data_IF_245199976955
#
_entry.id   IF_245199976955
#
_cell.length_a   1.000
_cell.length_b   1.000
_cell.length_c   1.000
_cell.angle_alpha   90.00
_cell.angle_beta   90.00
_cell.angle_gamma   90.00
#
_symmetry.space_group_name_H-M   'P 1'
#
loop_
_entity.id
_entity.type
_entity.pdbx_description
1 polymer ?
#
# COMPACT_ATOMS: atom_id res chain seq x y z
N UNK A 1 -31.21 -30.07 -43.51
CA UNK A 1 -30.24 -31.46 -42.33
C UNK A 1 -28.21 -30.63 -43.25
N UNK A 2 -27.95 -30.36 -41.82
CA UNK A 2 -26.56 -29.83 -41.75
C UNK A 2 -25.91 -30.93 -41.68
N UNK A 3 -24.71 -30.75 -42.75
CA UNK A 3 -23.53 -32.19 -43.26
C UNK A 3 -22.73 -32.15 -41.71
N UNK A 4 -22.59 -33.53 -41.68
CA UNK A 4 -21.71 -33.81 -40.56
C UNK A 4 -19.91 -33.56 -41.15
N UNK A 5 -19.82 -32.98 -42.26
CA UNK A 5 -18.67 -31.95 -42.73
C UNK A 5 -18.51 -30.81 -41.95
N UNK A 6 -19.53 -30.07 -42.28
CA UNK A 6 -20.10 -28.76 -42.00
C UNK A 6 -20.09 -28.43 -40.28
N UNK A 7 -20.59 -29.32 -39.87
CA UNK A 7 -20.54 -29.52 -38.15
C UNK A 7 -19.12 -29.20 -37.65
N UNK A 8 -18.24 -30.30 -38.48
CA UNK A 8 -17.29 -30.47 -37.93
C UNK A 8 -16.06 -29.89 -38.67
N UNK A 9 -16.50 -28.74 -39.67
CA UNK A 9 -15.63 -27.37 -39.80
C UNK A 9 -16.00 -26.34 -38.84
N UNK A 10 -17.33 -26.15 -38.94
CA UNK A 10 -17.88 -25.20 -37.76
C UNK A 10 -17.16 -25.35 -36.47
N UNK A 11 -16.82 -26.60 -36.02
CA UNK A 11 -16.27 -27.16 -34.54
C UNK A 11 -14.82 -26.64 -34.81
N UNK A 12 -14.06 -27.18 -35.84
CA UNK A 12 -12.46 -26.74 -35.83
C UNK A 12 -12.06 -24.93 -36.14
N UNK A 13 -12.58 -24.26 -36.66
CA UNK A 13 -13.02 -22.68 -37.08
C UNK A 13 -13.24 -22.23 -35.66
N UNK A 14 -14.13 -22.87 -34.71
CA UNK A 14 -14.70 -22.07 -33.37
C UNK A 14 -13.16 -22.09 -32.81
N UNK A 15 -12.40 -23.38 -32.73
CA UNK A 15 -11.56 -23.93 -32.08
C UNK A 15 -10.80 -22.90 -32.21
N UNK A 16 -10.34 -23.03 -33.88
CA UNK A 16 -8.70 -22.11 -34.00
C UNK A 16 -9.47 -20.64 -33.72
N UNK A 17 -10.38 -20.09 -34.13
CA UNK A 17 -10.67 -18.84 -33.30
C UNK A 17 -10.76 -18.31 -31.81
N UNK A 18 -10.86 -19.65 -30.46
CA UNK A 18 -11.06 -19.54 -29.57
C UNK A 18 -8.85 -19.87 -29.39
N UNK A 19 -8.39 -20.52 -29.88
CA UNK A 19 -7.02 -20.65 -29.32
C UNK A 19 -6.43 -19.23 -30.16
N UNK A 20 -6.61 -18.87 -31.13
CA UNK A 20 -6.04 -17.97 -31.78
C UNK A 20 -6.07 -16.23 -30.64
N UNK A 21 -7.65 -16.53 -29.96
CA UNK A 21 -8.26 -15.27 -28.99
C UNK A 21 -6.87 -15.48 -27.80
N UNK A 22 -6.80 -16.39 -27.50
CA UNK A 22 -5.63 -16.85 -26.14
C UNK A 22 -4.38 -16.80 -27.06
N UNK A 23 -4.32 -17.17 -27.64
CA UNK A 23 -2.57 -16.49 -27.89
C UNK A 23 -2.42 -15.35 -27.77
N UNK A 24 -3.16 -14.40 -28.41
CA UNK A 24 -3.13 -13.03 -28.48
C UNK A 24 -3.18 -12.50 -27.02
N UNK A 25 -4.22 -12.81 -26.18
CA UNK A 25 -4.14 -12.43 -24.76
C UNK A 25 -3.19 -12.72 -24.07
N UNK A 26 -2.54 -14.06 -24.43
CA UNK A 26 -1.57 -14.46 -23.42
C UNK A 26 -0.34 -13.53 -23.70
N UNK A 27 -0.04 -12.88 -25.10
CA UNK A 27 1.21 -12.35 -25.79
C UNK A 27 0.94 -10.87 -25.55
N UNK A 28 -0.66 -10.51 -25.33
CA UNK A 28 -0.94 -9.15 -24.70
C UNK A 28 -0.05 -9.10 -22.53
N UNK A 29 -0.93 -10.05 -22.76
CA UNK A 29 -0.10 -10.53 -20.73
C UNK A 29 1.40 -10.20 -20.47
N UNK A 30 1.95 -11.38 -21.57
CA UNK A 30 2.91 -11.34 -21.44
C UNK A 30 3.97 -9.64 -21.48
N UNK A 31 3.60 -9.24 -22.82
CA UNK A 31 4.11 -8.02 -23.28
C UNK A 31 3.89 -6.89 -21.78
N UNK A 32 2.34 -6.93 -21.48
CA UNK A 32 2.53 -5.91 -20.34
C UNK A 32 2.93 -6.60 -19.00
N UNK A 33 3.35 -7.28 -18.60
CA UNK A 33 4.17 -7.80 -17.79
C UNK A 33 5.52 -7.32 -17.95
N UNK A 34 5.98 -7.57 -19.02
CA UNK A 34 7.96 -7.00 -19.20
C UNK A 34 7.75 -5.65 -19.24
N UNK A 35 6.78 -4.85 -19.77
CA UNK A 35 7.06 -3.36 -19.47
C UNK A 35 6.73 -3.10 -17.88
N UNK A 36 5.90 -3.77 -16.81
CA UNK A 36 5.70 -3.51 -15.62
C UNK A 36 6.47 -3.78 -14.61
N UNK A 37 7.51 -4.44 -15.09
CA UNK A 37 8.59 -5.20 -14.58
C UNK A 37 9.79 -4.76 -15.10
N UNK A 38 10.14 -4.19 -16.39
CA UNK A 38 11.39 -3.42 -16.68
C UNK A 38 11.98 -2.00 -15.61
N UNK A 39 10.96 -1.18 -15.32
CA UNK A 39 11.43 -0.20 -14.26
C UNK A 39 12.18 -0.75 -12.93
N UNK A 40 11.68 -2.02 -12.61
CA UNK A 40 12.48 -2.56 -11.47
C UNK A 40 13.36 -3.25 -11.69
N UNK A 41 13.18 -4.24 -12.81
CA UNK A 41 14.88 -4.75 -13.54
C UNK A 41 16.01 -3.65 -13.75
N UNK A 42 15.65 -2.51 -14.15
CA UNK A 42 16.29 -1.30 -14.63
C UNK A 42 16.92 -0.90 -12.88
N UNK A 43 16.31 -1.00 -12.19
CA UNK A 43 16.51 -0.74 -10.74
C UNK A 43 17.40 -1.62 -9.96
N UNK A 44 16.90 -2.23 -10.42
CA UNK A 44 17.74 -3.46 -9.44
C UNK A 44 19.24 -3.74 -10.22
N UNK A 45 19.00 -3.71 -11.67
CA UNK A 45 20.55 -3.49 -12.46
C UNK A 45 21.61 -2.24 -12.00
N UNK A 46 20.63 -1.58 -12.29
CA UNK A 46 21.53 0.12 -11.36
C UNK A 46 22.00 -0.19 -10.11
N UNK A 47 21.29 -0.58 -9.22
CA UNK A 47 22.11 -1.29 -7.81
C UNK A 47 22.85 -1.81 -7.59
N UNK A 48 23.46 -2.73 -8.44
CA UNK A 48 24.94 -3.13 -8.95
C UNK A 48 25.79 -2.47 -9.73
N UNK A 49 25.90 -1.30 -10.19
CA UNK A 49 26.70 -0.44 -11.70
C UNK A 49 27.53 0.21 -10.38
N UNK A 50 28.96 0.52 -10.95
CA UNK A 50 29.76 1.10 -9.88
C UNK A 50 29.41 3.05 -10.16
N UNK A 51 29.64 3.69 -9.65
CA UNK A 51 29.48 5.13 -10.16
C UNK A 51 30.03 5.88 -11.25
N UNK A 52 30.93 5.57 -11.79
CA UNK A 52 31.81 5.55 -12.81
C UNK A 52 31.78 4.63 -14.01
N UNK A 53 30.95 3.73 -13.55
CA UNK A 53 29.97 2.86 -14.73
C UNK A 53 28.78 3.89 -15.09
N UNK A 54 28.22 4.60 -14.09
CA UNK A 54 27.29 4.98 -14.68
C UNK A 54 27.25 6.32 -15.25
N UNK A 55 28.27 7.07 -14.96
CA UNK A 55 28.82 8.29 -15.24
C UNK A 55 29.37 8.24 -16.76
N UNK A 56 30.20 7.48 -17.19
CA UNK A 56 31.14 7.03 -18.67
C UNK A 56 29.79 6.70 -19.19
N UNK A 57 29.16 6.36 -18.92
CA UNK A 57 27.71 5.54 -20.16
C UNK A 57 26.02 5.68 -19.63
N UNK A 58 26.53 7.43 -19.19
CA UNK A 58 25.09 8.15 -19.18
C UNK A 58 24.43 8.36 -20.15
N UNK A 59 24.66 8.09 -21.73
CA UNK A 59 24.43 8.39 -23.10
C UNK A 59 23.87 6.88 -23.60
N UNK A 60 24.17 5.56 -22.69
CA UNK A 60 24.24 3.87 -23.37
C UNK A 60 23.30 3.44 -22.56
N UNK A 61 22.21 2.92 -22.88
CA UNK A 61 21.48 1.84 -22.05
C UNK A 61 21.80 0.83 -22.46
N UNK A 62 22.59 -0.34 -21.20
CA UNK A 62 22.56 -1.74 -20.92
C UNK A 62 21.95 -2.15 -19.47
N UNK A 63 21.19 -3.45 -19.24
CA UNK A 63 20.72 -3.74 -18.59
C UNK A 63 21.49 -4.39 -17.47
N UNK A 64 22.66 -5.30 -18.05
CA UNK A 64 23.78 -5.84 -17.27
C UNK A 64 24.95 -5.28 -17.08
N UNK A 65 25.02 -5.22 -15.56
CA UNK A 65 26.77 -4.56 -15.08
C UNK A 65 27.86 -5.01 -15.64
N UNK A 66 28.61 -4.58 -15.76
CA UNK A 66 30.12 -4.41 -16.26
C UNK A 66 30.92 -5.55 -15.14
N UNK A 67 31.15 -5.13 -14.15
CA UNK A 67 31.19 -4.82 -12.79
C UNK A 67 29.80 -5.08 -11.44
N UNK A 68 29.94 -6.39 -10.46
CA UNK A 68 28.78 -5.95 -9.98
C UNK A 68 29.23 -5.69 -8.52
N UNK A 69 28.77 -4.50 -8.05
CA UNK A 69 29.04 -3.62 -6.88
C UNK A 69 28.34 -3.64 -5.65
N UNK A 70 28.34 -5.12 -5.17
CA UNK A 70 27.43 -4.98 -3.96
C UNK A 70 27.66 -4.08 -2.44
N UNK A 71 28.64 -3.84 -2.61
CA UNK A 71 29.19 -2.10 -1.50
C UNK A 71 28.30 -1.51 -1.62
N UNK A 72 27.37 -0.79 -2.57
CA UNK A 72 26.57 -0.45 -2.89
C UNK A 72 25.76 0.03 -1.88
N UNK A 73 25.08 -1.65 -1.32
CA UNK A 73 23.73 -1.84 -0.29
C UNK A 73 24.80 -1.52 0.99
N UNK A 74 25.94 -1.27 1.46
CA UNK A 74 26.68 -1.02 2.87
C UNK A 74 26.77 0.30 3.01
N UNK A 75 27.26 0.69 1.96
CA UNK A 75 28.01 2.04 1.79
C UNK A 75 26.86 3.68 1.68
N UNK A 76 25.82 3.23 1.25
CA UNK A 76 24.23 3.96 1.37
C UNK A 76 23.98 4.44 2.50
N UNK A 77 24.28 3.25 3.52
CA UNK A 77 23.86 3.49 5.27
C UNK A 77 25.22 4.36 5.64
N UNK A 78 26.47 4.62 5.32
CA UNK A 78 27.03 5.86 5.92
C UNK A 78 27.22 6.94 4.89
N UNK A 79 26.73 7.28 4.01
CA UNK A 79 26.17 8.23 3.05
C UNK A 79 24.96 9.09 3.42
N UNK A 80 23.98 8.10 4.23
CA UNK A 80 22.79 8.58 4.45
C UNK A 80 22.37 8.23 5.29
N UNK A 81 21.36 8.95 6.89
CA UNK A 81 21.29 7.75 7.86
C UNK A 81 19.89 7.25 7.81
N UNK A 82 20.02 6.09 6.61
CA UNK A 82 19.14 5.33 6.12
C UNK A 82 18.21 4.40 6.83
N UNK A 83 19.33 4.06 8.10
CA UNK A 83 18.51 3.21 8.81
C UNK A 83 17.27 4.10 9.81
N UNK A 84 18.04 5.48 10.14
CA UNK A 84 16.77 5.99 11.17
C UNK A 84 15.57 6.20 9.73
N UNK A 85 15.63 6.19 9.04
CA UNK A 85 14.39 6.33 7.91
C UNK A 85 13.60 5.00 7.78
N UNK A 86 14.35 4.05 7.81
CA UNK A 86 13.49 2.45 7.82
C UNK A 86 13.08 2.81 9.20
N UNK A 87 14.04 2.84 10.47
CA UNK A 87 13.18 3.03 11.94
C UNK A 87 12.22 3.60 12.01
N UNK A 88 12.20 5.43 11.55
CA UNK A 88 11.05 6.09 11.77
C UNK A 88 9.79 5.76 11.09
N UNK A 89 10.02 5.59 9.71
CA UNK A 89 8.38 4.53 8.67
C UNK A 89 7.78 3.38 9.50
N UNK A 90 9.14 2.71 10.25
CA UNK A 90 8.19 1.51 10.99
C UNK A 90 7.87 1.53 12.46
N UNK A 91 8.09 2.83 12.81
CA UNK A 91 6.98 3.50 14.51
C UNK A 91 5.83 3.84 13.37
N UNK A 92 5.94 4.93 12.67
CA UNK A 92 4.23 5.50 12.04
C UNK A 92 3.66 4.19 11.73
N UNK A 93 4.22 3.42 11.13
CA UNK A 93 3.71 2.20 10.54
C UNK A 93 2.71 1.05 11.68
N UNK A 94 3.76 0.68 12.41
CA UNK A 94 3.27 -0.19 13.30
C UNK A 94 2.13 0.40 14.56
N UNK A 95 2.92 1.48 15.00
CA UNK A 95 1.65 2.43 15.89
C UNK A 95 0.89 2.92 15.12
N UNK A 96 0.49 3.55 13.42
CA UNK A 96 -1.14 3.55 13.19
C UNK A 96 -1.65 2.46 12.95
N UNK A 97 -0.86 1.33 12.55
CA UNK A 97 -1.82 0.07 12.29
C UNK A 97 -2.10 -0.82 13.11
N UNK A 98 -1.63 -0.68 14.49
CA UNK A 98 -2.11 -1.51 15.39
C UNK A 98 -3.48 -0.57 16.35
N UNK A 99 -2.63 0.52 16.59
CA UNK A 99 -3.81 1.29 17.01
C UNK A 99 -5.38 1.38 16.62
N UNK A 100 -4.53 2.38 15.00
CA UNK A 100 -5.99 2.85 14.17
C UNK A 100 -7.06 1.44 13.88
N UNK A 101 -6.07 0.37 13.42
CA UNK A 101 -7.03 -0.73 13.17
C UNK A 101 -8.14 -0.96 14.27
N UNK A 102 -7.52 -1.20 15.31
CA UNK A 102 -8.14 -1.26 16.37
C UNK A 102 -9.00 -0.58 16.57
N UNK A 103 -9.17 0.72 16.61
CA UNK A 103 -10.40 1.70 16.92
C UNK A 103 -11.01 1.58 15.80
N UNK A 104 -10.70 1.81 14.33
CA UNK A 104 -11.18 1.55 13.02
C UNK A 104 -12.33 -0.04 13.44
N UNK A 105 -11.85 -0.58 13.37
CA UNK A 105 -12.47 -2.04 13.84
C UNK A 105 -14.02 -2.04 14.66
N UNK A 106 -13.44 -1.34 16.16
CA UNK A 106 -14.22 -1.12 17.04
C UNK A 106 -15.75 -0.16 16.52
N UNK A 107 -15.00 1.02 15.92
CA UNK A 107 -15.85 1.76 15.19
C UNK A 107 -17.02 0.83 14.25
N UNK A 108 -16.48 0.19 13.13
CA UNK A 108 -17.07 -0.37 12.09
C UNK A 108 -18.08 -1.63 13.20
N UNK A 109 -17.95 -2.14 14.06
CA UNK A 109 -19.23 -3.17 15.07
C UNK A 109 -19.91 -2.44 15.41
N UNK A 110 -19.69 -0.87 16.12
CA UNK A 110 -20.36 -0.09 16.58
C UNK A 110 -21.57 0.51 15.43
N UNK A 111 -21.08 1.32 14.34
CA UNK A 111 -22.21 1.08 13.36
C UNK A 111 -22.66 0.12 12.62
N UNK A 112 -22.23 -1.06 12.64
CA UNK A 112 -22.93 -1.76 11.99
C UNK A 112 -23.86 -2.80 12.97
N UNK A 113 -23.58 -2.74 14.01
CA UNK A 113 -24.44 -3.59 14.88
C UNK A 113 -25.11 -3.15 16.08
N UNK A 114 -24.69 -2.11 16.76
CA UNK A 114 -25.30 -1.35 17.93
C UNK A 114 -26.07 0.35 16.90
N UNK A 115 -27.37 -0.06 18.21
CA UNK A 115 -28.42 1.21 17.45
C UNK A 115 -27.82 2.48 18.91
N UNK A 116 -27.57 3.17 18.29
CA UNK A 116 -27.49 4.22 18.94
C UNK A 116 -28.37 5.85 17.94
N UNK A 117 -28.46 6.92 19.03
CA UNK A 117 -29.25 7.67 18.95
C UNK A 117 -27.82 8.34 17.68
N UNK A 118 -28.66 9.32 16.57
CA UNK A 118 -27.40 9.83 15.98
C UNK A 118 -26.70 9.29 15.45
N UNK A 119 -26.49 7.82 15.44
CA UNK A 119 -25.54 6.84 14.45
C UNK A 119 -25.46 7.34 12.85
N UNK A 120 -26.29 7.47 11.86
CA UNK A 120 -26.06 8.12 11.05
C UNK A 120 -25.61 9.38 10.44
N UNK A 121 -25.67 10.13 11.42
CA UNK A 121 -25.81 11.19 11.41
C UNK A 121 -23.70 11.32 11.53
N UNK A 122 -23.57 10.95 12.39
CA UNK A 122 -21.76 10.76 13.07
C UNK A 122 -21.33 9.94 11.75
N UNK A 123 -22.11 8.71 11.09
CA UNK A 123 -21.42 8.18 10.23
C UNK A 123 -21.14 9.42 8.81
N UNK A 124 -22.21 9.58 8.81
CA UNK A 124 -22.48 10.44 6.88
C UNK A 124 -20.93 11.61 7.26
N UNK A 125 -21.21 12.42 8.79
CA UNK A 125 -20.08 13.38 9.34
C UNK A 125 -18.75 12.74 8.95
N UNK A 126 -18.31 11.60 9.12
CA UNK A 126 -17.67 11.06 9.18
C UNK A 126 -16.84 10.57 7.69
N UNK A 127 -17.81 10.35 6.79
CA UNK A 127 -17.68 9.96 5.44
C UNK A 127 -17.55 11.77 4.74
N UNK A 128 -18.26 12.54 4.85
CA UNK A 128 -17.86 13.66 4.76
C UNK A 128 -16.92 14.17 4.67
N UNK A 129 -16.06 14.24 6.17
CA UNK A 129 -14.39 14.67 6.11
C UNK A 129 -13.67 13.93 4.73
N UNK A 130 -13.82 12.47 4.61
CA UNK A 130 -12.94 12.26 3.10
C UNK A 130 -13.10 12.75 2.31
N UNK A 131 -13.99 13.55 1.80
CA UNK A 131 -14.32 14.39 0.78
C UNK A 131 -13.54 15.70 1.00
N UNK A 132 -12.65 16.18 2.09
CA UNK A 132 -11.64 17.39 2.21
C UNK A 132 -10.55 16.71 1.26
N UNK A 133 -9.73 17.54 0.35
CA UNK A 133 -8.31 17.37 0.66
C UNK A 133 -7.57 17.28 1.04
N UNK A 134 -6.61 16.84 1.54
CA UNK A 134 -5.76 16.78 2.24
C UNK A 134 -4.71 18.06 1.96
N UNK A 135 -4.27 18.28 0.74
CA UNK A 135 -3.91 19.79 0.36
C UNK A 135 -4.93 20.63 0.94
N UNK A 136 -6.53 21.17 1.14
CA UNK A 136 -6.52 22.06 1.53
C UNK A 136 -6.53 21.98 3.42
N UNK A 137 -6.39 20.95 3.87
CA UNK A 137 -6.22 21.30 5.14
C UNK A 137 -4.42 21.11 5.82
N UNK A 138 -4.07 20.91 4.61
CA UNK A 138 -2.38 21.21 5.31
C UNK A 138 -2.08 22.43 5.60
N UNK A 139 -2.00 23.49 5.57
CA UNK A 139 -1.64 24.81 5.77
C UNK A 139 -2.03 25.17 7.66
N UNK A 140 -3.29 24.70 8.11
CA UNK A 140 -3.67 25.12 9.15
C UNK A 140 -3.65 23.96 10.57
N UNK A 141 -3.22 22.62 9.23
CA UNK A 141 -2.71 21.51 10.08
C UNK A 141 -1.15 21.75 10.92
N UNK A 142 -0.09 21.94 9.53
CA UNK A 142 1.15 22.49 9.79
C UNK A 142 1.18 23.66 11.26
N UNK A 143 0.12 24.93 10.92
CA UNK A 143 0.13 25.47 12.16
C UNK A 143 -0.56 25.36 13.65
N UNK A 144 -0.87 24.20 13.15
CA UNK A 144 -1.92 23.38 14.48
C UNK A 144 -0.59 22.73 15.42
N UNK A 145 0.49 21.88 14.31
CA UNK A 145 1.43 20.93 14.72
C UNK A 145 2.31 21.74 14.63
N UNK A 146 2.86 22.97 14.35
CA UNK A 146 3.77 24.09 14.86
C UNK A 146 3.93 24.82 16.15
N UNK A 147 2.15 24.80 16.80
CA UNK A 147 1.61 25.89 17.81
C UNK A 147 1.47 24.70 19.28
N UNK A 148 1.70 23.70 18.76
CA UNK A 148 1.84 22.48 20.14
C UNK A 148 3.07 22.15 20.10
N UNK A 149 4.22 22.37 19.43
CA UNK A 149 5.85 22.02 19.34
C UNK A 149 6.18 20.66 18.88
N UNK A 150 5.04 19.76 18.16
CA UNK A 150 5.28 18.92 17.35
C UNK A 150 6.05 18.85 16.38
N UNK A 151 6.23 19.90 15.64
CA UNK A 151 6.78 19.73 14.70
C UNK A 151 8.26 19.40 14.60
N UNK A 152 8.73 18.95 13.30
CA UNK A 152 10.19 18.14 13.19
C UNK A 152 10.07 16.45 14.38
N UNK A 153 8.75 16.29 14.61
CA UNK A 153 8.30 14.40 15.48
C UNK A 153 7.72 13.83 14.62
N UNK A 154 7.72 13.10 14.69
CA UNK A 154 6.87 11.84 14.21
C UNK A 154 5.25 11.71 14.53
N UNK A 155 5.12 12.76 15.61
CA UNK A 155 3.70 12.29 15.70
C UNK A 155 2.66 13.08 14.98
N UNK A 156 3.25 14.46 14.25
CA UNK A 156 1.95 14.64 13.01
C UNK A 156 1.74 13.54 12.31
N UNK A 157 2.64 12.60 11.94
CA UNK A 157 2.10 11.63 11.05
C UNK A 157 0.95 10.38 11.76
N UNK A 158 1.75 10.66 13.02
CA UNK A 158 1.04 9.31 13.84
C UNK A 158 -0.15 9.53 14.75
N UNK A 159 -0.31 10.56 15.15
CA UNK A 159 -1.58 11.30 15.99
C UNK A 159 -2.77 10.78 15.16
N UNK A 160 -3.50 11.33 13.92
CA UNK A 160 -4.24 11.48 13.31
C UNK A 160 -4.99 9.93 12.76
N UNK A 161 -3.78 9.45 12.52
CA UNK A 161 -4.04 7.66 12.62
C UNK A 161 -4.60 6.88 13.54
N UNK A 162 -4.20 7.32 14.69
CA UNK A 162 -4.65 6.40 16.04
C UNK A 162 -6.24 6.46 16.11
N UNK A 163 -6.99 8.12 15.70
CA UNK A 163 -8.18 7.71 15.61
C UNK A 163 -8.92 6.71 14.70
N UNK A 164 -7.81 6.30 14.06
CA UNK A 164 -8.52 5.18 13.19
C UNK A 164 -8.96 5.59 11.63
N UNK A 165 -9.11 4.98 10.63
CA UNK A 165 -9.18 5.10 9.43
C UNK A 165 -10.68 5.39 9.03
N UNK A 166 -11.20 6.29 8.35
CA UNK A 166 -12.65 6.20 7.33
C UNK A 166 -12.83 5.49 6.67
N UNK A 167 -12.32 5.27 5.63
CA UNK A 167 -12.03 4.70 4.40
C UNK A 167 -11.96 3.27 4.99
N UNK A 168 -10.89 2.79 6.23
CA UNK A 168 -10.88 1.30 6.63
C UNK A 168 -12.79 1.43 7.09
N UNK A 169 -13.38 1.80 7.92
CA UNK A 169 -14.45 1.97 8.76
C UNK A 169 -15.68 1.81 7.52
N UNK A 170 -15.52 2.37 6.63
CA UNK A 170 -16.73 3.05 5.55
C UNK A 170 -16.87 1.06 5.18
N UNK A 171 -15.54 0.68 4.62
CA UNK A 171 -15.47 -0.32 3.59
C UNK A 171 -15.84 -1.83 4.89
N UNK A 172 -15.07 -1.67 6.27
CA UNK A 172 -15.64 -3.16 6.74
C UNK A 172 -16.80 -2.78 7.25
N UNK A 173 -17.51 -1.17 7.93
CA UNK A 173 -19.05 -1.81 8.00
C UNK A 173 -20.16 -2.05 7.35
N UNK A 174 -19.58 -2.02 5.58
CA UNK A 174 -20.27 -2.15 4.39
C UNK A 174 -20.00 -3.90 4.16
N UNK A 175 -18.97 -4.59 4.14
CA UNK A 175 -18.49 -6.17 4.97
C UNK A 175 -19.83 -6.59 5.67
N UNK A 176 -19.45 -5.91 7.17
CA UNK A 176 -20.43 -6.23 8.19
C UNK A 176 -21.87 -6.62 8.39
N UNK A 177 -22.25 -5.78 7.54
CA UNK A 177 -23.55 -5.06 7.16
C UNK A 177 -24.08 -6.79 6.03
N UNK A 178 -23.67 -7.47 5.29
CA UNK A 178 -23.81 -8.63 4.42
C UNK A 178 -23.77 -9.49 4.89
N UNK A 179 -22.99 -9.65 6.20
CA UNK A 179 -22.93 -10.73 7.56
C UNK A 179 -24.58 -10.94 8.04
N UNK A 180 -25.27 -12.11 7.89
CA UNK A 180 -26.89 -12.40 8.58
C UNK A 180 -26.72 -12.14 10.31
N UNK A 181 -27.86 -10.92 10.32
CA UNK A 181 -28.03 -10.84 11.64
C UNK A 181 -28.78 -12.15 12.81
N UNK A 182 -28.68 -13.06 12.12
CA UNK A 182 -29.13 -14.57 13.17
C UNK A 182 -27.40 -14.94 13.95
N UNK A 183 -26.13 -14.63 13.05
CA UNK A 183 -25.17 -14.97 14.03
C UNK A 183 -25.23 -14.42 15.34
N UNK A 184 -25.45 -12.92 15.27
CA UNK A 184 -25.36 -12.16 16.22
C UNK A 184 -25.97 -12.41 17.24
N UNK A 185 -27.36 -12.49 16.66
CA UNK A 185 -29.03 -12.97 17.65
C UNK A 185 -28.27 -14.22 18.53
N UNK A 186 -27.85 -15.58 17.72
CA UNK A 186 -27.78 -16.71 18.26
C UNK A 186 -26.53 -16.68 19.40
N UNK A 187 -25.40 -15.92 19.33
CA UNK A 187 -24.60 -15.32 20.22
C UNK A 187 -24.80 -14.12 21.36
N UNK A 188 -25.90 -13.45 21.43
CA UNK A 188 -27.02 -12.88 22.49
C UNK A 188 -27.62 -14.16 23.31
N UNK A 189 -28.69 -14.78 22.23
CA UNK A 189 -28.95 -15.74 23.15
C UNK A 189 -28.27 -16.87 23.83
N UNK A 190 -26.56 -16.84 23.69
CA UNK A 190 -25.88 -17.67 24.73
C UNK A 190 -25.83 -16.70 25.81
N UNK A 191 -26.28 -15.48 26.02
CA UNK A 191 -25.60 -14.55 27.16
C UNK A 191 -24.23 -13.74 26.38
N UNK A 192 -23.85 -13.42 25.54
CA UNK A 192 -22.48 -13.10 25.02
C UNK A 192 -22.59 -11.93 25.10
N UNK A 193 -22.01 -10.76 26.20
CA UNK A 193 -21.93 -9.57 26.19
C UNK A 193 -21.13 -8.85 25.28
N UNK A 194 -20.98 -7.48 24.74
CA UNK A 194 -20.70 -6.87 23.87
C UNK A 194 -19.07 -7.03 23.28
N UNK A 195 -18.03 -7.28 24.26
CA UNK A 195 -17.33 -7.26 23.71
C UNK A 195 -16.61 -9.08 23.50
N UNK A 196 -17.60 -9.89 23.86
CA UNK A 196 -17.08 -11.24 23.46
C UNK A 196 -18.29 -11.04 22.21
N UNK A 197 -18.88 -10.84 22.09
CA UNK A 197 -19.49 -10.92 20.57
C UNK A 197 -18.57 -9.89 19.45
N UNK A 198 -17.67 -9.00 20.17
CA UNK A 198 -16.56 -8.23 19.13
C UNK A 198 -15.56 -9.32 18.68
N UNK A 199 -14.94 -10.06 20.10
CA UNK A 199 -14.21 -10.45 19.86
C UNK A 199 -13.74 -11.72 19.30
N UNK A 200 -14.74 -12.56 19.75
CA UNK A 200 -15.09 -13.93 19.40
C UNK A 200 -16.21 -14.26 18.24
N UNK A 201 -16.79 -13.49 17.67
CA UNK A 201 -17.91 -13.31 16.59
C UNK A 201 -17.18 -12.88 15.58
N UNK A 202 -17.76 -11.23 16.12
CA UNK A 202 -17.24 -9.95 14.83
C UNK A 202 -16.25 -9.92 14.31
N UNK A 203 -14.83 -10.26 14.98
CA UNK A 203 -13.38 -9.45 14.71
C UNK A 203 -13.25 -11.14 13.35
N UNK A 204 -13.63 -12.23 14.00
CA UNK A 204 -13.19 -13.22 13.38
C UNK A 204 -14.12 -13.23 12.01
N UNK A 205 -15.24 -13.22 11.65
CA UNK A 205 -16.09 -13.04 10.68
C UNK A 205 -15.24 -11.84 9.69
N UNK A 206 -15.11 -10.99 10.19
CA UNK A 206 -14.55 -9.16 9.12
C UNK A 206 -13.26 -9.76 8.82
N UNK A 207 -12.44 -10.57 9.64
CA UNK A 207 -11.01 -11.13 9.40
C UNK A 207 -10.57 -10.70 8.16
N UNK A 208 -10.78 -11.07 7.01
CA UNK A 208 -10.91 -11.06 5.65
C UNK A 208 -10.56 -9.58 5.27
N UNK A 209 -11.86 -8.68 5.48
CA UNK A 209 -11.83 -7.16 5.02
C UNK A 209 -10.72 -6.78 5.93
N UNK A 210 -10.71 -7.39 7.29
CA UNK A 210 -9.78 -6.27 8.39
C UNK A 210 -7.78 -6.58 7.59
N UNK A 211 -7.49 -7.34 7.00
CA UNK A 211 -6.70 -8.04 6.66
C UNK A 211 -6.41 -7.47 5.02
N UNK A 212 -7.33 -7.31 3.94
CA UNK A 212 -7.44 -6.19 2.84
C UNK A 212 -7.10 -5.25 3.41
N UNK A 213 -8.09 -4.22 3.92
CA UNK A 213 -7.68 -2.82 4.26
C UNK A 213 -5.89 -2.78 5.03
N UNK A 214 -5.97 -3.61 5.73
CA UNK A 214 -4.50 -2.86 6.93
C UNK A 214 -3.21 -2.92 5.78
N UNK A 215 -3.48 -3.75 4.41
CA UNK A 215 -2.42 -4.08 3.52
C UNK A 215 -2.56 -2.71 2.61
N UNK A 216 -3.69 -2.45 2.28
CA UNK A 216 -3.95 -0.82 1.98
C UNK A 216 -3.48 -0.06 2.26
N UNK A 217 -3.68 0.27 3.93
CA UNK A 217 -3.15 1.04 4.53
C UNK A 217 -1.57 0.95 5.09
N UNK A 218 -1.69 -0.10 5.33
CA UNK A 218 -0.01 -0.17 5.16
C UNK A 218 0.60 0.61 3.89
N UNK A 219 0.56 0.35 2.73
CA UNK A 219 1.14 0.64 1.51
C UNK A 219 1.35 2.04 1.20
N UNK A 220 -0.20 2.44 1.93
CA UNK A 220 -0.10 4.24 2.29
C UNK A 220 0.82 4.55 3.16
N UNK A 221 1.01 4.18 4.15
CA UNK A 221 2.18 4.79 5.06
C UNK A 221 3.24 4.60 4.43
N UNK A 222 3.77 3.78 4.33
CA UNK A 222 5.34 2.82 3.91
C UNK A 222 5.93 4.00 2.76
N UNK A 223 4.98 4.48 1.56
CA UNK A 223 4.83 5.20 0.30
C UNK A 223 4.41 6.33 0.15
N UNK A 224 3.94 6.64 1.99
CA UNK A 224 4.13 8.29 2.50
C UNK A 224 5.60 8.88 1.87
N UNK A 225 5.21 10.04 1.27
CA UNK A 225 6.15 11.17 1.19
C UNK A 225 5.91 12.60 1.67
N UNK A 226 4.88 12.78 0.92
CA UNK A 226 4.21 14.35 0.63
C UNK A 226 4.00 14.83 2.44
N UNK A 227 3.08 14.00 3.15
CA UNK A 227 3.37 14.86 4.65
C UNK A 227 4.53 14.41 5.53
N UNK A 228 5.45 13.45 5.67
CA UNK A 228 6.76 13.59 5.91
C UNK A 228 7.45 15.07 5.87
N UNK A 229 7.44 14.95 3.81
CA UNK A 229 8.28 15.96 3.79
C UNK A 229 8.24 17.43 3.93
N UNK A 230 6.83 17.76 4.73
CA UNK A 230 6.33 18.93 4.91
C UNK A 230 6.85 18.75 6.51
N UNK A 231 6.92 17.76 7.63
CA UNK A 231 6.46 17.78 8.95
C UNK A 231 8.13 17.57 9.39
N UNK A 232 8.43 17.17 8.45
CA UNK A 232 10.05 16.59 9.24
C UNK A 232 11.59 16.98 8.19
N UNK A 233 11.69 18.21 8.71
CA UNK A 233 12.83 18.78 7.86
C UNK A 233 14.21 18.60 8.22
N UNK A 234 14.35 17.51 9.95
CA UNK A 234 15.52 17.43 9.92
C UNK A 234 16.08 16.00 9.76
N UNK A 235 17.01 16.08 9.26
CA UNK A 235 17.51 14.36 8.02
C UNK A 235 16.94 13.97 8.94
N UNK A 236 17.34 13.33 10.03
CA UNK A 236 17.54 12.25 11.15
C UNK A 236 16.16 11.79 11.42
N UNK A 237 15.04 12.53 11.14
CA UNK A 237 13.49 12.40 11.39
C UNK A 237 12.80 11.99 10.17
N UNK A 238 13.30 11.81 8.97
CA UNK A 238 12.71 11.65 7.65
C UNK A 238 12.41 10.73 7.99
N UNK A 239 11.11 10.07 7.21
CA UNK A 239 10.74 8.55 6.80
C UNK A 239 11.72 8.60 5.79
N UNK A 240 11.51 7.05 5.33
CA UNK A 240 12.27 6.52 4.36
C UNK A 240 12.16 7.28 2.80
N UNK A 241 10.91 7.12 2.09
CA UNK A 241 11.02 7.48 1.18
C UNK A 241 11.16 9.03 0.52
N UNK A 242 11.02 9.68 1.88
CA UNK A 242 11.94 11.45 1.91
C UNK A 242 13.11 11.46 1.78
N UNK A 243 13.54 10.61 2.84
CA UNK A 243 15.37 10.26 3.06
C UNK A 243 15.94 9.90 1.42
N UNK A 244 15.03 8.70 0.52
CA UNK A 244 15.88 8.41 -0.82
C UNK A 244 15.26 9.42 -1.56
N UNK A 245 14.44 10.10 -1.46
CA UNK A 245 13.89 11.16 -2.79
C UNK A 245 15.35 12.75 -2.31
N UNK A 246 15.29 12.97 -0.73
CA UNK A 246 16.19 13.95 -0.63
C UNK A 246 17.48 13.45 -0.51
N UNK A 247 17.99 12.72 -0.80
CA UNK A 247 19.24 12.47 -1.45
C UNK A 247 19.43 12.44 -2.99
N UNK A 248 18.39 12.03 -3.48
CA UNK A 248 18.04 11.95 -4.98
C UNK A 248 18.68 13.34 -5.42
N UNK A 249 18.01 14.19 -4.83
CA UNK A 249 18.05 15.80 -5.46
C UNK A 249 18.44 16.89 -4.94
N UNK A 250 19.65 16.38 -3.29
CA UNK A 250 20.04 17.47 -2.53
C UNK A 250 21.68 16.93 -2.46
N UNK A 251 21.75 15.58 -2.37
CA UNK A 251 23.28 15.57 -2.41
C UNK A 251 24.03 15.14 -3.88
N UNK A 252 23.23 15.57 -4.79
CA UNK A 252 24.04 16.09 -5.99
C UNK A 252 23.87 17.42 -6.78
N UNK A 253 23.86 18.76 -5.84
CA UNK A 253 24.04 19.30 -5.77
C UNK A 253 23.10 20.16 -7.11
N UNK A 254 21.84 19.81 -7.26
CA UNK A 254 20.35 20.17 -7.63
C UNK A 254 19.79 19.68 -9.05
N UNK A 255 20.05 18.70 -9.08
CA UNK A 255 19.61 18.27 -9.99
C UNK A 255 20.35 16.38 -10.51
N UNK A 256 20.04 15.81 -9.56
CA UNK A 256 20.11 13.95 -9.30
C UNK A 256 21.36 13.91 -10.38
N UNK A 257 22.61 14.52 -9.44
CA UNK A 257 24.18 13.75 -9.71
C UNK A 257 24.26 12.14 -9.99
N UNK A 258 24.38 11.79 -11.54
CA UNK A 258 24.34 10.43 -11.41
C UNK A 258 25.69 9.67 -10.65
N UNK A 259 26.52 10.23 -10.51
CA UNK A 259 27.41 9.90 -9.04
C UNK A 259 26.21 9.02 -7.72
N UNK A 260 25.67 9.48 -7.38
CA UNK A 260 24.67 8.77 -6.36
C UNK A 260 23.96 8.06 -6.90
N UNK A 261 23.73 7.58 -7.98
CA UNK A 261 22.90 7.01 -8.62
C UNK A 261 22.41 5.79 -8.17
N UNK A 262 23.77 4.73 -8.27
CA UNK A 262 23.59 3.72 -7.57
C UNK A 262 23.24 3.60 -6.01
N UNK A 263 23.47 4.53 -5.74
CA UNK A 263 23.08 4.20 -3.89
C UNK A 263 21.30 4.40 -3.98
N UNK A 264 21.18 5.92 -4.57
CA UNK A 264 19.65 5.64 -4.72
C UNK A 264 18.73 4.69 -5.05
N UNK A 265 19.46 3.76 -5.96
CA UNK A 265 18.56 2.57 -6.64
C UNK A 265 18.88 1.51 -5.86
N UNK A 266 20.13 1.88 -4.79
CA UNK A 266 20.50 0.45 -3.78
C UNK A 266 19.62 0.55 -2.86
N UNK A 267 19.10 1.90 -2.04
CA UNK A 267 17.96 2.44 -1.18
C UNK A 267 16.48 2.29 -1.51
N UNK A 268 16.06 1.80 -2.92
CA UNK A 268 14.85 1.91 -3.31
C UNK A 268 15.11 0.94 -3.69
N UNK A 269 15.64 -0.06 -3.87
CA UNK A 269 15.73 -1.72 -3.89
C UNK A 269 15.25 -2.19 -2.84
N UNK A 270 16.06 -2.11 -1.06
CA UNK A 270 15.62 -2.03 0.06
C UNK A 270 14.76 -1.71 0.35
N UNK A 271 14.03 -0.28 -0.03
CA UNK A 271 12.71 0.13 0.15
C UNK A 271 11.42 -0.81 -0.36
N UNK A 272 11.47 -1.21 -2.11
CA UNK A 272 11.06 -2.01 -1.87
C UNK A 272 10.70 -3.76 -1.19
N UNK A 273 11.16 -3.91 -0.48
CA UNK A 273 11.59 -5.37 0.40
C UNK A 273 10.33 -5.78 1.10
N UNK A 274 10.01 -4.46 1.84
CA UNK A 274 8.88 -4.89 3.02
C UNK A 274 7.89 -4.84 2.38
N UNK A 275 7.52 -3.69 1.06
CA UNK A 275 5.89 -3.79 0.39
C UNK A 275 5.71 -5.11 -0.62
N UNK A 276 6.97 -5.95 -1.34
CA UNK A 276 6.83 -7.08 -1.97
C UNK A 276 6.44 -8.19 -0.61
N UNK A 277 7.27 -8.12 0.17
CA UNK A 277 7.18 -9.31 1.65
C UNK A 277 5.46 -9.26 1.94
N UNK A 278 5.20 -7.98 1.94
CA UNK A 278 3.56 -8.01 2.44
C UNK A 278 2.86 -8.75 0.99
N UNK A 279 2.96 -7.93 0.31
CA UNK A 279 2.18 -8.36 -1.29
C UNK A 279 2.38 -10.18 -1.63
N UNK A 280 3.71 -10.65 -1.11
CA UNK A 280 4.06 -12.26 -1.48
C UNK A 280 2.57 -12.95 -0.35
N UNK A 281 3.26 -12.57 0.90
CA UNK A 281 2.34 -13.31 1.97
C UNK A 281 0.70 -13.26 2.20
N UNK A 282 0.66 -11.76 1.55
CA UNK A 282 -1.08 -11.33 1.23
C UNK A 282 -1.30 -11.89 0.30
N UNK A 283 -0.87 -11.91 -0.99
CA UNK A 283 -1.99 -11.83 -2.42
C UNK A 283 -3.06 -12.96 -2.54
N UNK A 284 -3.35 -13.85 -1.85
CA UNK A 284 -4.13 -15.04 -1.66
C UNK A 284 -5.69 -14.17 -1.26
N UNK A 285 -5.44 -13.28 -0.22
CA UNK A 285 -6.44 -12.09 -0.17
C UNK A 285 -7.03 -11.39 -0.71
N UNK A 286 -6.04 -10.90 -1.65
CA UNK A 286 -6.26 -9.53 -2.67
C UNK A 286 -7.12 -10.61 -3.07
N UNK A 287 -6.71 -11.66 -4.52
CA UNK A 287 -7.67 -12.15 -5.22
C UNK A 287 -8.83 -12.81 -4.91
N UNK A 288 -8.97 -13.32 -3.55
CA UNK A 288 -10.16 -13.51 -2.65
C UNK A 288 -11.73 -12.78 -2.72
N UNK A 289 -11.20 -11.19 -2.61
CA UNK A 289 -11.57 -10.06 -2.23
C UNK A 289 -12.36 -9.97 -3.08
N UNK A 290 -11.81 -9.50 -4.53
CA UNK A 290 -12.63 -9.60 -5.99
C UNK A 290 -13.04 -10.29 -6.49
N UNK A 291 -12.56 -11.68 -6.44
CA UNK A 291 -13.73 -12.76 -7.05
C UNK A 291 -15.38 -12.53 -6.25
N UNK A 292 -15.53 -12.16 -4.82
CA UNK A 292 -16.50 -11.95 -4.60
C UNK A 292 -17.46 -11.12 -5.04
N UNK A 293 -17.02 -9.45 -5.48
CA UNK A 293 -17.65 -9.03 -5.90
C UNK A 293 -18.16 -9.15 -7.52
N UNK A 294 -17.53 -10.12 -8.26
CA UNK A 294 -17.51 -10.31 -9.90
C UNK A 294 -18.37 -11.28 -9.41
N UNK A 295 -18.97 -11.94 -8.86
CA UNK A 295 -20.08 -13.44 -9.01
C UNK A 295 -21.17 -12.63 -8.73
N UNK A 296 -21.65 -11.47 -8.54
CA UNK A 296 -22.99 -11.45 -8.60
C UNK A 296 -23.76 -11.02 -10.15
N UNK A 297 -23.23 -11.76 -10.85
CA UNK A 297 -24.46 -11.84 -12.34
C UNK A 297 -24.51 -13.42 -12.94
#
# INVERSE_FOLDING_TARGET
METALERRNKKALRNFKFYSLKTIALIVVIFGAILMLFPYVYMLSNSFKSQNEIVNNAMTFYLIPKDFVFTNYTEIFKVIPLGNGFLNTLIIEVVVLVVGTFVTTLAAYSFSRINFFGKNVVFYLLLSGMMIPFITVLVPQFDMWSKLDLYDTLLPLIIPGLFGNVSMLFFLKQYADSIPNDVYEAAEMTGANFFTIYWKVFLPLVRPAILAQVIFWFLGIWNDFFGPDIYLPTLENKTLQVMIRFFDNDAGGGGGSLIYQPYVMAASVLSSIPTLTVYIIFQKYFVNTFMLSGSKH
#
